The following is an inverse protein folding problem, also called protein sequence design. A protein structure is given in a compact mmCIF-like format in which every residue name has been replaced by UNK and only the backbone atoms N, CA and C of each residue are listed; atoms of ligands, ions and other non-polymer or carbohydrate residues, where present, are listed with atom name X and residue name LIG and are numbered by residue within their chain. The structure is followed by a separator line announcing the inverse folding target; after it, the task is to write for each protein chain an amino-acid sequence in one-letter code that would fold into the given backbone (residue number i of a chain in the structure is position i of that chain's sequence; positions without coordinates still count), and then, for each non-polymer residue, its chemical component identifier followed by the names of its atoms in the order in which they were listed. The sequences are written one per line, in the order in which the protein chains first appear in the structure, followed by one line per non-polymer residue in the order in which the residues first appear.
data_IF_805134121642
#
_entry.id   IF_805134121642
#
_cell.length_a   1.000
_cell.length_b   1.000
_cell.length_c   1.000
_cell.angle_alpha   90.00
_cell.angle_beta   90.00
_cell.angle_gamma   90.00
#
_symmetry.space_group_name_H-M   'P 1'
#
loop_
_entity.id
_entity.type
_entity.pdbx_description
1 polymer ?
#
# COMPACT_ATOMS: atom_id res chain seq x y z
N UNK A 1 -7.80 22.60 -6.50
CA UNK A 1 -9.09 22.28 -5.59
C UNK A 1 -9.43 23.63 -4.31
N UNK A 2 -8.60 24.51 -4.61
CA UNK A 2 -8.41 25.87 -3.54
C UNK A 2 -9.89 27.09 -4.62
N UNK A 3 -10.08 26.64 -5.64
CA UNK A 3 -10.65 27.38 -6.48
C UNK A 3 -12.29 27.79 -5.85
N UNK A 4 -12.53 28.87 -5.60
CA UNK A 4 -14.24 29.13 -5.42
C UNK A 4 -14.90 28.68 -6.14
N UNK A 5 -16.10 27.70 -6.02
CA UNK A 5 -16.42 27.24 -6.76
C UNK A 5 -16.37 25.55 -7.16
N UNK A 6 -15.16 25.38 -7.13
CA UNK A 6 -14.78 24.01 -7.56
C UNK A 6 -15.15 23.54 -6.42
N UNK A 7 -15.09 21.77 -6.81
CA UNK A 7 -15.52 20.92 -5.83
C UNK A 7 -15.06 19.90 -6.41
N UNK A 8 -14.09 18.91 -5.98
CA UNK A 8 -13.08 17.84 -6.56
C UNK A 8 -14.22 16.60 -5.41
N UNK A 9 -14.37 16.86 -4.22
CA UNK A 9 -15.04 15.88 -3.57
C UNK A 9 -13.83 15.17 -3.21
N UNK A 10 -12.40 15.99 -2.86
CA UNK A 10 -11.29 15.26 -1.85
C UNK A 10 -10.50 13.80 -2.87
N UNK A 11 -9.77 13.86 -2.71
CA UNK A 11 -8.75 12.56 -3.00
C UNK A 11 -7.83 12.11 -1.57
N UNK A 12 -7.84 10.55 -1.52
CA UNK A 12 -6.95 9.81 -0.79
C UNK A 12 -5.62 9.45 -1.24
N UNK A 13 -4.80 10.37 -0.98
CA UNK A 13 -3.36 10.22 -1.65
C UNK A 13 -2.41 9.11 -0.69
N UNK A 14 -2.17 7.70 -0.98
CA UNK A 14 -1.01 6.85 -0.28
C UNK A 14 -0.02 6.56 -0.87
N UNK A 15 0.49 6.74 -0.33
CA UNK A 15 2.39 7.20 -0.65
C UNK A 15 2.76 5.93 0.17
N UNK A 16 2.94 5.28 -0.87
CA UNK A 16 4.24 3.18 -0.24
C UNK A 16 5.53 4.09 -0.37
N UNK A 17 6.26 4.88 0.74
CA UNK A 17 7.42 5.60 0.85
C UNK A 17 8.37 4.53 1.05
N UNK A 18 8.47 3.59 0.11
CA UNK A 18 9.66 2.02 0.32
C UNK A 18 10.97 2.93 0.19
N UNK A 19 11.18 4.05 0.60
CA UNK A 19 12.65 4.43 -0.12
C UNK A 19 13.52 3.92 -1.35
N UNK A 20 13.29 3.45 -1.75
CA UNK A 20 13.93 2.97 -2.90
C UNK A 20 13.34 3.42 -4.17
N UNK A 21 14.67 4.23 -5.11
CA UNK A 21 14.52 4.58 -6.20
C UNK A 21 15.45 4.34 -7.30
N UNK A 22 15.56 2.83 -7.44
CA UNK A 22 16.62 2.49 -8.27
C UNK A 22 17.83 2.63 -7.78
N UNK A 23 19.05 3.46 -8.45
CA UNK A 23 20.24 3.72 -7.91
C UNK A 23 20.42 4.82 -7.03
N UNK A 24 19.30 5.52 -6.80
CA UNK A 24 19.17 6.98 -5.83
C UNK A 24 19.32 6.71 -4.73
N UNK A 25 20.15 7.15 -3.94
CA UNK A 25 20.28 6.91 -2.24
C UNK A 25 18.74 8.13 -1.63
N UNK A 26 18.19 7.32 -0.61
CA UNK A 26 16.77 8.35 -0.38
C UNK A 26 17.25 9.77 0.22
N UNK A 27 18.09 10.41 0.52
CA UNK A 27 18.58 11.32 1.24
C UNK A 27 18.65 12.37 -0.23
N UNK A 28 18.97 11.71 -1.44
CA UNK A 28 18.63 12.73 -2.78
C UNK A 28 17.41 12.82 -3.83
N UNK A 29 16.85 11.65 -3.34
CA UNK A 29 15.73 11.31 -4.32
C UNK A 29 14.67 12.37 -4.61
N UNK A 30 14.76 13.76 -3.46
CA UNK A 30 13.96 14.65 -3.68
C UNK A 30 14.36 16.07 -2.78
N UNK A 31 14.28 17.10 -3.74
CA UNK A 31 14.29 18.54 -3.04
C UNK A 31 13.82 19.22 -1.58
N UNK A 32 13.12 18.19 -1.15
CA UNK A 32 12.64 18.22 0.46
C UNK A 32 12.45 17.11 1.26
N UNK A 33 12.29 17.56 2.51
CA UNK A 33 12.46 16.25 3.67
C UNK A 33 11.45 15.33 3.47
N UNK A 34 10.49 15.86 2.90
CA UNK A 34 9.19 14.58 3.19
C UNK A 34 8.48 14.91 1.80
N UNK A 35 8.46 13.72 1.35
CA UNK A 35 7.42 12.76 -0.14
C UNK A 35 5.93 14.04 0.07
N UNK A 36 5.35 14.31 0.81
CA UNK A 36 4.29 15.09 1.47
C UNK A 36 3.85 16.64 1.52
N UNK A 37 5.44 16.98 1.35
CA UNK A 37 5.71 18.34 1.56
C UNK A 37 4.58 18.99 0.16
N UNK A 38 4.57 18.62 -1.01
CA UNK A 38 3.36 19.44 -1.73
C UNK A 38 2.44 19.50 -1.27
N UNK A 39 1.73 18.62 -0.29
CA UNK A 39 0.41 18.12 0.33
C UNK A 39 0.56 19.55 1.32
N UNK A 40 1.03 20.33 1.52
CA UNK A 40 1.11 21.44 2.48
C UNK A 40 0.42 22.95 1.88
N UNK A 41 0.81 23.22 0.39
CA UNK A 41 0.45 23.58 -0.61
C UNK A 41 -1.15 23.84 -0.42
N UNK A 42 -1.72 22.64 -0.32
CA UNK A 42 -3.43 22.75 -0.38
C UNK A 42 -3.80 22.33 1.03
N UNK A 43 -3.29 22.50 1.86
CA UNK A 43 -3.41 22.41 3.09
C UNK A 43 -3.74 21.11 4.05
N UNK A 44 -3.55 20.14 2.65
CA UNK A 44 -4.44 18.56 3.15
C UNK A 44 -3.60 17.95 4.41
N UNK A 45 -4.61 17.16 5.24
CA UNK A 45 -3.71 16.87 6.83
C UNK A 45 -2.77 15.46 6.38
N UNK A 46 -2.04 15.37 6.76
CA UNK A 46 -0.83 14.61 6.67
C UNK A 46 -0.59 13.70 7.44
N UNK A 47 -0.90 12.07 7.27
CA UNK A 47 -0.62 11.38 8.19
C UNK A 47 0.56 10.25 8.28
N UNK A 48 2.11 10.67 8.83
CA UNK A 48 2.66 9.35 8.76
C UNK A 48 2.62 8.84 9.60
N UNK A 49 2.93 7.27 8.67
CA UNK A 49 2.74 5.97 9.41
C UNK A 49 3.70 5.06 8.92
N UNK A 50 4.00 3.65 10.44
CA UNK A 50 5.26 2.75 10.05
C UNK A 50 4.15 1.84 9.40
N UNK A 51 4.86 1.54 8.22
CA UNK A 51 4.33 0.28 7.62
C UNK A 51 4.33 -1.18 8.16
N UNK A 52 5.63 -1.10 8.99
CA UNK A 52 5.43 -2.69 10.05
C UNK A 52 4.11 -2.64 11.05
N UNK A 53 3.28 -1.61 11.26
CA UNK A 53 2.68 -1.27 12.38
C UNK A 53 1.27 -1.84 11.86
N UNK A 54 0.06 -2.81 11.48
CA UNK A 54 -1.10 -3.16 10.02
C UNK A 54 -2.16 -2.35 10.75
N UNK A 55 -2.05 -2.19 12.18
CA UNK A 55 -3.23 -1.66 13.27
C UNK A 55 -3.09 0.16 12.91
N UNK A 56 -1.98 0.10 13.02
CA UNK A 56 -1.56 1.81 13.03
C UNK A 56 -2.12 1.97 11.34
N UNK A 57 -1.47 1.89 10.39
CA UNK A 57 -1.70 1.76 9.11
C UNK A 57 -3.39 1.56 8.89
N UNK A 58 -4.08 1.02 9.36
CA UNK A 58 -5.10 0.64 9.25
C UNK A 58 -6.15 1.52 9.96
N UNK A 59 -5.72 2.38 11.13
CA UNK A 59 -6.59 2.96 11.84
C UNK A 59 -6.14 4.40 11.11
N UNK A 60 -5.36 4.83 10.28
CA UNK A 60 -5.19 5.94 9.68
C UNK A 60 -5.59 6.07 8.58
N UNK A 61 -5.84 5.02 7.72
CA UNK A 61 -6.81 4.52 6.48
C UNK A 61 -8.44 4.73 7.08
N UNK A 62 -8.65 4.60 8.40
CA UNK A 62 -10.12 4.88 8.33
C UNK A 62 -10.12 6.28 9.04
N UNK A 63 -9.31 6.78 9.16
CA UNK A 63 -9.56 8.36 9.79
C UNK A 63 -9.40 9.03 8.64
N UNK A 64 -8.51 8.59 7.22
CA UNK A 64 -8.31 9.20 6.46
C UNK A 64 -9.35 9.32 4.89
N UNK A 65 -9.92 8.23 5.40
CA UNK A 65 -11.63 8.15 4.68
C UNK A 65 -12.69 8.39 5.27
N UNK A 66 -12.75 8.55 6.47
CA UNK A 66 -13.72 9.55 7.44
C UNK A 66 -13.70 11.35 7.04
N UNK A 67 -12.46 11.72 6.92
CA UNK A 67 -11.94 13.30 7.10
C UNK A 67 -12.30 13.29 5.23
N UNK A 68 -12.02 12.44 4.36
CA UNK A 68 -12.44 12.86 2.85
C UNK A 68 -14.21 12.96 2.78
N UNK A 69 -14.93 12.05 3.21
CA UNK A 69 -16.09 11.88 2.94
C UNK A 69 -16.93 12.96 4.23
N UNK A 70 -16.30 13.47 4.72
CA UNK A 70 -17.17 14.33 6.01
C UNK A 70 -16.83 15.69 4.87
N UNK A 71 -15.31 16.04 4.37
CA UNK A 71 -14.76 17.37 4.57
C UNK A 71 -14.55 17.36 2.89
N UNK A 72 -14.83 16.44 2.40
CA UNK A 72 -14.75 16.93 0.90
C UNK A 72 -13.52 17.31 0.20
N UNK A 73 -12.43 17.01 1.09
CA UNK A 73 -11.31 17.55 0.89
C UNK A 73 -9.82 16.59 0.86
N UNK A 74 -9.01 17.16 0.15
CA UNK A 74 -7.84 15.90 0.21
C UNK A 74 -7.06 15.64 1.42
N UNK A 75 -6.81 14.25 1.23
CA UNK A 75 -5.66 13.55 2.30
C UNK A 75 -4.64 13.18 2.19
N UNK A 76 -3.79 13.14 3.07
CA UNK A 76 -2.51 11.85 2.46
C UNK A 76 -1.89 11.14 3.54
N UNK A 77 -1.51 10.00 3.22
CA UNK A 77 -1.01 8.81 4.04
C UNK A 77 0.47 8.50 3.36
N UNK A 78 1.50 8.98 4.40
CA UNK A 78 2.69 8.29 4.08
C UNK A 78 3.09 7.57 4.88
N UNK A 79 3.58 6.26 3.71
CA UNK A 79 3.09 4.90 5.23
C UNK A 79 4.91 4.63 4.71
N UNK A 80 5.41 4.49 5.61
CA UNK A 80 7.01 4.32 5.78
C UNK A 80 7.01 3.07 5.83
N UNK A 81 8.27 2.62 4.86
CA UNK A 81 8.20 1.36 4.75
C UNK A 81 9.72 0.89 3.67
N UNK A 82 9.55 -0.07 3.73
CA UNK A 82 10.69 -0.46 2.85
C UNK A 82 10.34 -2.05 2.29
N UNK A 83 11.37 -1.67 0.63
CA UNK A 83 10.75 -2.95 -0.56
C UNK A 83 12.09 -3.67 -0.13
N UNK A 84 11.52 -5.15 -0.17
CA UNK A 84 12.25 -6.32 0.07
C UNK A 84 12.79 -7.39 -0.99
N UNK A 85 12.93 -6.58 -2.15
CA UNK A 85 13.01 -7.58 -2.95
C UNK A 85 13.59 -6.47 -4.41
N UNK A 86 14.22 -5.42 -3.73
CA UNK A 86 14.63 -4.49 -5.10
C UNK A 86 13.57 -3.85 -5.52
N UNK A 87 13.64 -3.08 -7.26
CA UNK A 87 12.45 -1.99 -7.57
C UNK A 87 12.05 -3.60 -8.91
N UNK A 88 12.76 -4.39 -9.44
CA UNK A 88 12.17 -5.29 -10.20
C UNK A 88 12.90 -6.34 -10.16
N UNK A 89 12.88 -7.71 -10.28
CA UNK A 89 13.44 -9.03 -10.56
C UNK A 89 14.52 -9.11 -11.47
N UNK A 90 15.28 -7.95 -12.29
CA UNK A 90 16.32 -8.43 -12.45
C UNK A 90 17.75 -7.53 -11.60
N UNK A 91 16.88 -6.27 -10.74
CA UNK A 91 17.93 -5.69 -10.01
C UNK A 91 18.44 -6.34 -8.82
N UNK A 92 19.74 -6.48 -8.56
CA UNK A 92 20.53 -6.85 -7.09
C UNK A 92 20.53 -5.33 -6.19
N UNK A 93 19.81 -4.69 -5.78
CA UNK A 93 19.85 -3.14 -5.00
C UNK A 93 20.40 -3.61 -3.73
N UNK A 94 21.31 -4.32 -3.63
CA UNK A 94 22.67 -4.48 -3.07
C UNK A 94 24.17 -4.11 -3.02
N UNK A 95 24.24 -3.95 -4.41
CA UNK A 95 25.27 -3.23 -5.30
C UNK A 95 25.31 -1.67 -5.19
N UNK A 96 24.01 -1.54 -4.99
CA UNK A 96 24.26 0.06 -4.70
C UNK A 96 23.31 0.69 -3.48
N UNK A 97 22.91 -0.25 -2.92
CA UNK A 97 22.08 0.20 -1.02
C UNK A 97 22.45 -0.61 -0.32
N UNK A 98 24.34 -1.44 -0.13
CA UNK A 98 24.85 -2.19 0.98
C UNK A 98 24.52 -2.15 2.61
N UNK A 99 24.49 -0.81 2.55
CA UNK A 99 23.95 -1.05 4.30
C UNK A 99 22.06 -1.37 4.12
N UNK A 100 21.71 -0.53 3.22
CA UNK A 100 20.45 -0.85 3.49
C UNK A 100 19.77 -2.36 3.53
N UNK A 101 20.40 -2.84 2.12
CA UNK A 101 19.61 -4.14 2.49
C UNK A 101 20.43 -5.30 3.14
N UNK A 102 21.29 -4.81 3.86
CA UNK A 102 21.47 -5.47 4.61
C UNK A 102 21.02 -5.36 5.98
N UNK A 103 20.62 -4.30 6.77
CA UNK A 103 19.30 -4.07 7.50
C UNK A 103 18.00 -4.69 7.14
N UNK A 104 17.38 -4.41 5.78
CA UNK A 104 16.29 -5.02 5.80
C UNK A 104 16.48 -6.63 5.31
N UNK A 105 17.82 -7.23 5.03
CA UNK A 105 17.45 -8.84 5.50
C UNK A 105 17.73 -9.53 6.75
N UNK A 106 18.07 -8.40 7.80
CA UNK A 106 18.18 -8.76 9.20
C UNK A 106 16.81 -8.51 9.46
N UNK A 107 15.84 -7.63 9.16
CA UNK A 107 15.12 -7.31 10.09
C UNK A 107 13.86 -8.18 9.68
N UNK A 108 12.86 -8.65 10.35
CA UNK A 108 11.81 -9.66 10.26
C UNK A 108 10.42 -9.27 9.19
N UNK A 109 9.91 -10.06 9.00
CA UNK A 109 8.69 -9.71 8.49
C UNK A 109 7.45 -8.80 9.01
N UNK A 110 6.68 -8.26 8.75
CA UNK A 110 5.77 -7.36 9.25
C UNK A 110 4.54 -8.65 9.63
N UNK A 111 4.54 -9.54 9.13
CA UNK A 111 3.48 -10.87 9.96
C UNK A 111 4.36 -11.50 10.96
N UNK A 112 5.61 -12.09 10.74
CA UNK A 112 6.10 -12.15 12.16
C UNK A 112 6.43 -11.36 13.38
N UNK A 113 6.52 -9.74 12.93
CA UNK A 113 6.40 -8.82 14.40
C UNK A 113 4.82 -8.90 14.44
N UNK A 114 3.93 -8.65 13.81
CA UNK A 114 2.36 -8.11 14.21
C UNK A 114 2.19 -9.89 14.90
N UNK A 115 2.22 -11.00 14.95
CA UNK A 115 1.76 -12.27 15.19
C UNK A 115 2.33 -12.39 16.44
N UNK A 116 3.95 -12.25 16.73
CA UNK A 116 4.30 -12.10 17.83
C UNK A 116 4.02 -10.98 19.14
N UNK A 117 3.38 -9.93 18.36
CA UNK A 117 2.47 -8.74 19.18
C UNK A 117 1.45 -9.53 19.80
N UNK A 118 0.52 -10.13 18.50
CA UNK A 118 -0.75 -10.58 19.06
C UNK A 118 -0.81 -11.70 19.90
N UNK A 119 0.29 -12.54 20.05
CA UNK A 119 0.59 -13.80 21.09
C UNK A 119 1.03 -13.38 22.20
N UNK A 120 1.78 -12.44 22.35
CA UNK A 120 2.46 -11.48 23.66
C UNK A 120 0.84 -10.62 24.43
N UNK A 121 0.34 -10.87 23.42
CA UNK A 121 -0.82 -9.82 24.28
C UNK A 121 -2.37 -10.16 24.47
N UNK A 122 -2.02 -12.27 24.20
CA UNK A 122 -2.97 -12.91 24.54
C UNK A 122 -3.80 -13.02 23.19
N UNK A 123 -4.14 -12.64 22.48
CA UNK A 123 -4.95 -11.86 21.73
C UNK A 123 -5.15 -13.26 20.45
N UNK A 124 -3.92 -13.58 20.18
CA UNK A 124 -3.88 -14.79 19.66
C UNK A 124 -3.02 -16.24 20.59
N UNK A 125 -3.14 -17.45 20.17
CA UNK A 125 -2.41 -18.36 20.58
C UNK A 125 -1.32 -18.74 19.46
N UNK A 126 -0.14 -19.31 19.40
CA UNK A 126 1.10 -19.75 18.30
C UNK A 126 0.30 -20.63 17.61
N UNK A 127 -0.63 -21.78 18.49
CA UNK A 127 -1.16 -22.56 17.27
C UNK A 127 -2.33 -21.88 16.26
N UNK A 128 -2.89 -20.78 16.90
CA UNK A 128 -3.51 -19.67 15.69
C UNK A 128 -2.78 -19.53 14.60
N UNK A 129 -1.94 -18.39 15.11
CA UNK A 129 -1.18 -18.46 14.01
C UNK A 129 -0.71 -19.12 13.12
N UNK A 130 -0.11 -20.23 13.29
CA UNK A 130 0.45 -21.46 12.80
C UNK A 130 -0.77 -22.15 11.69
N UNK A 131 -1.92 -22.21 12.15
CA UNK A 131 -3.38 -22.85 11.47
C UNK A 131 -3.82 -21.34 10.68
N UNK A 132 -3.63 -20.27 10.77
CA UNK A 132 -4.02 -19.18 9.98
C UNK A 132 -2.83 -19.33 8.69
N UNK A 133 -1.59 -19.36 9.18
CA UNK A 133 -0.69 -19.66 7.74
C UNK A 133 -0.70 -20.93 6.84
N UNK A 134 -1.12 -21.97 7.73
CA UNK A 134 -1.50 -23.05 6.87
C UNK A 134 -1.85 -23.40 5.73
N UNK A 135 -3.44 -22.62 6.32
CA UNK A 135 -5.01 -22.37 6.06
C UNK A 135 -4.98 -21.30 4.54
N UNK A 136 -4.15 -20.46 4.93
CA UNK A 136 -3.60 -19.38 3.86
C UNK A 136 -2.48 -20.35 2.80
N UNK A 137 -1.64 -21.09 2.98
CA UNK A 137 -0.98 -21.44 2.19
C UNK A 137 -1.74 -22.43 1.11
N UNK A 138 -2.34 -23.05 1.98
CA UNK A 138 -2.94 -24.36 1.01
C UNK A 138 -4.08 -23.68 -0.02
N UNK A 139 -4.74 -22.63 0.25
CA UNK A 139 -5.59 -21.88 -0.26
C UNK A 139 -4.42 -21.19 -1.64
N UNK A 140 -3.08 -20.49 -1.58
CA UNK A 140 -2.46 -20.48 -2.60
C UNK A 140 -2.08 -21.62 -3.53
N UNK A 141 -2.07 -22.70 -2.72
CA UNK A 141 -1.22 -23.89 -3.26
C UNK A 141 -2.73 -24.35 -4.83
N UNK A 142 -4.17 -24.26 -4.15
CA UNK A 142 -5.31 -24.88 -4.51
C UNK A 142 -5.54 -23.78 -5.72
N UNK A 143 -5.10 -22.21 -5.49
CA UNK A 143 -5.29 -21.17 -6.78
C UNK A 143 -4.41 -21.15 -8.15
N UNK A 144 -3.27 -22.06 -7.56
CA UNK A 144 -1.98 -22.36 -8.28
C UNK A 144 -2.51 -23.40 -9.44
N UNK A 145 -2.80 -24.90 -8.75
CA UNK A 145 -3.34 -25.66 -9.45
C UNK A 145 -4.85 -25.22 -10.50
N UNK A 146 -5.43 -24.29 -9.94
CA UNK A 146 -6.46 -23.99 -10.33
C UNK A 146 -6.24 -22.92 -11.97
N UNK A 147 -5.30 -22.40 -12.00
CA UNK A 147 -4.13 -21.72 -12.83
C UNK A 147 -3.72 -22.34 -13.91
N UNK A 148 -3.80 -23.55 -14.18
CA UNK A 148 -3.18 -23.98 -15.10
C UNK A 148 -4.19 -24.51 -16.09
N UNK A 149 -5.64 -24.30 -15.77
CA UNK A 149 -6.91 -24.43 -16.97
C UNK A 149 -7.41 -23.35 -16.83
N UNK A 150 -6.86 -22.35 -16.43
CA UNK A 150 -7.18 -20.95 -16.38
C UNK A 150 -7.11 -20.38 -18.23
N UNK A 151 -8.37 -20.25 -18.68
CA UNK A 151 -7.84 -19.38 -20.22
C UNK A 151 -8.80 -18.02 -20.38
N UNK A 152 -7.82 -16.88 -20.25
CA UNK A 152 -8.44 -16.30 -20.34
C UNK A 152 -9.50 -15.86 -21.66
N UNK A 153 -10.64 -14.65 -21.43
CA UNK A 153 -11.76 -14.10 -21.71
C UNK A 153 -11.51 -13.06 -22.06
N UNK A 154 -11.37 -12.75 -23.68
CA UNK A 154 -11.05 -11.41 -24.01
C UNK A 154 -12.07 -10.15 -23.42
N UNK A 155 -13.51 -10.83 -23.11
CA UNK A 155 -14.14 -9.84 -22.73
C UNK A 155 -14.23 -9.76 -21.33
N UNK A 156 -13.88 -10.18 -20.35
CA UNK A 156 -13.39 -10.20 -18.84
C UNK A 156 -13.25 -8.69 -18.41
N UNK A 157 -12.10 -8.31 -19.12
CA UNK A 157 -11.83 -6.74 -18.55
C UNK A 157 -12.57 -5.73 -19.01
N UNK A 158 -14.05 -5.87 -20.14
CA UNK A 158 -14.86 -5.09 -20.29
C UNK A 158 -16.18 -5.62 -19.86
N UNK A 159 -16.42 -6.68 -19.20
CA UNK A 159 -17.80 -7.00 -18.94
C UNK A 159 -18.13 -6.68 -17.68
N UNK A 160 -19.37 -6.32 -17.38
CA UNK A 160 -19.58 -5.79 -15.95
C UNK A 160 -20.62 -4.37 -16.18
N UNK A 161 -20.38 -3.12 -15.44
CA UNK A 161 -20.89 -1.97 -15.64
C UNK A 161 -20.66 -1.76 -16.88
N UNK A 162 -19.53 -1.99 -17.91
CA UNK A 162 -19.31 -1.05 -18.72
C UNK A 162 -19.65 -1.96 -20.36
N UNK A 163 -20.03 -3.52 -20.20
CA UNK A 163 -20.70 -3.93 -20.69
C UNK A 163 -22.69 -3.11 -21.15
N UNK A 164 -22.76 -2.10 -20.50
CA UNK A 164 -23.85 -2.00 -20.33
C UNK A 164 -24.09 -1.11 -21.79
N UNK A 165 -25.20 -1.10 -23.36
CA UNK A 165 -24.87 -0.40 -23.79
C UNK A 165 -25.31 1.35 -23.59
N UNK A 166 -25.35 2.18 -23.55
CA UNK A 166 -25.52 3.66 -22.86
C UNK A 166 -24.71 4.52 -22.95
N UNK A 167 -23.28 4.12 -24.24
CA UNK A 167 -22.35 5.87 -23.66
C UNK A 167 -23.08 7.68 -23.92
N UNK A 168 -24.20 7.39 -24.06
CA UNK A 168 -24.90 8.75 -24.20
C UNK A 168 -24.23 9.22 -22.51
N UNK A 169 -24.28 8.97 -21.64
CA UNK A 169 -24.04 9.08 -19.93
C UNK A 169 -22.82 9.89 -19.95
N UNK A 170 -21.45 9.48 -20.50
CA UNK A 170 -20.58 10.16 -19.98
C UNK A 170 -19.89 11.31 -20.44
N UNK A 171 -20.99 12.07 -21.45
CA UNK A 171 -20.62 13.44 -22.29
C UNK A 171 -21.23 14.70 -21.08
N UNK A 172 -21.54 14.70 -20.02
CA UNK A 172 -22.10 15.70 -19.29
C UNK A 172 -21.35 15.95 -17.99
#
# INVERSE_FOLDING_TARGET
SGLRGHRTGGSIHFVINNQIGFTTNPKFSRSSPYCTDMAKMVEAPIFHVNGDDPEAVTHVAKIATEFRMKFQKPVVIDMCCYRRHGHNETDEPAFTQPKMYKAIKAHPTTVAIYSKKLVAEGTLTQADVDAMQARFRAHLDSELAASEGFKPNKADWLDGRWSTPGTDRLLY
#
